data_IF_253807317544
#
_entry.id   IF_253807317544
#
_cell.length_a   1.000
_cell.length_b   1.000
_cell.length_c   1.000
_cell.angle_alpha   90.00
_cell.angle_beta   90.00
_cell.angle_gamma   90.00
#
_symmetry.space_group_name_H-M   'P 1'
#
loop_
_entity.id
_entity.type
_entity.pdbx_description
1 polymer ?
#
# COMPACT_ATOMS: atom_id res chain seq x y z
N UNK A 1 -6.48 -33.24 -55.44
CA UNK A 1 -6.68 -32.22 -54.62
C UNK A 1 -7.45 -31.26 -54.77
N UNK A 2 -8.33 -31.85 -53.06
CA UNK A 2 -9.57 -31.42 -53.19
C UNK A 2 -9.29 -30.06 -52.21
N UNK A 3 -10.00 -28.68 -52.80
CA UNK A 3 -9.98 -27.41 -52.10
C UNK A 3 -10.94 -27.48 -50.81
N UNK A 4 -10.48 -27.81 -49.93
CA UNK A 4 -11.23 -27.41 -48.99
C UNK A 4 -11.64 -25.95 -48.61
N UNK A 5 -12.97 -25.44 -49.38
CA UNK A 5 -13.09 -24.25 -48.36
C UNK A 5 -13.89 -24.34 -47.00
N UNK A 6 -12.47 -23.36 -46.68
CA UNK A 6 -12.47 -23.00 -44.92
C UNK A 6 -13.63 -22.12 -45.13
N UNK A 7 -15.27 -22.68 -45.08
CA UNK A 7 -16.45 -21.86 -44.50
C UNK A 7 -16.22 -20.35 -43.73
N UNK A 8 -16.02 -19.75 -43.75
CA UNK A 8 -15.80 -18.21 -43.49
C UNK A 8 -16.74 -18.10 -41.54
N UNK A 9 -17.98 -18.72 -42.47
CA UNK A 9 -18.86 -18.71 -41.50
C UNK A 9 -18.40 -19.40 -40.27
N UNK A 10 -17.66 -20.77 -40.44
CA UNK A 10 -17.44 -21.88 -39.29
C UNK A 10 -16.34 -21.05 -38.58
N UNK A 11 -15.42 -20.23 -39.59
CA UNK A 11 -13.81 -19.61 -38.83
C UNK A 11 -14.68 -18.37 -37.82
N UNK A 12 -15.73 -17.83 -38.88
CA UNK A 12 -16.09 -16.60 -37.66
C UNK A 12 -17.10 -17.45 -36.68
N UNK A 13 -17.80 -18.39 -36.52
CA UNK A 13 -18.10 -18.93 -34.91
C UNK A 13 -17.11 -19.20 -34.25
N UNK A 14 -15.71 -19.95 -34.83
CA UNK A 14 -14.74 -20.83 -33.82
C UNK A 14 -14.17 -19.15 -33.36
N UNK A 15 -13.85 -18.21 -33.81
CA UNK A 15 -13.39 -17.15 -33.59
C UNK A 15 -14.39 -16.21 -32.38
N UNK A 16 -15.59 -16.17 -32.38
CA UNK A 16 -16.55 -15.72 -31.93
C UNK A 16 -16.93 -16.49 -30.16
N UNK A 17 -16.48 -17.91 -30.73
CA UNK A 17 -16.53 -18.96 -29.48
C UNK A 17 -15.13 -19.04 -28.47
N UNK A 18 -14.19 -18.74 -29.45
CA UNK A 18 -12.78 -18.32 -28.52
C UNK A 18 -12.50 -17.05 -27.62
N UNK A 19 -13.09 -16.07 -28.00
CA UNK A 19 -13.64 -14.60 -27.91
C UNK A 19 -14.37 -15.08 -26.48
N UNK A 20 -15.21 -14.84 -26.41
CA UNK A 20 -16.36 -15.89 -25.05
C UNK A 20 -15.91 -16.38 -23.97
N UNK A 21 -14.85 -17.61 -24.69
CA UNK A 21 -13.68 -18.40 -23.98
C UNK A 21 -12.75 -17.56 -23.06
N UNK A 22 -12.24 -16.65 -23.80
CA UNK A 22 -11.48 -15.88 -23.13
C UNK A 22 -11.60 -14.47 -22.26
N UNK A 23 -12.86 -13.92 -22.39
CA UNK A 23 -13.84 -13.25 -21.19
C UNK A 23 -14.25 -14.10 -20.19
N UNK A 24 -14.65 -15.42 -20.46
CA UNK A 24 -14.97 -15.75 -19.06
C UNK A 24 -13.67 -16.51 -18.43
N UNK A 25 -12.11 -17.01 -19.10
CA UNK A 25 -11.47 -17.11 -18.63
C UNK A 25 -10.99 -15.86 -17.24
N UNK A 26 -11.04 -14.30 -17.90
CA UNK A 26 -10.70 -13.44 -17.48
C UNK A 26 -11.53 -13.18 -16.18
N UNK A 27 -12.97 -13.54 -16.09
CA UNK A 27 -13.89 -13.31 -14.98
C UNK A 27 -13.59 -14.35 -14.35
N UNK A 28 -12.73 -15.67 -14.58
CA UNK A 28 -12.52 -16.51 -13.41
C UNK A 28 -11.22 -16.11 -13.01
N UNK A 29 -10.11 -15.86 -12.87
CA UNK A 29 -9.26 -14.91 -12.42
C UNK A 29 -9.23 -13.75 -11.22
N UNK A 30 -10.70 -13.17 -11.60
CA UNK A 30 -11.54 -12.07 -10.64
C UNK A 30 -11.84 -12.56 -9.33
N UNK A 31 -12.35 -13.46 -9.51
CA UNK A 31 -13.51 -13.99 -8.75
C UNK A 31 -12.61 -14.69 -7.16
N UNK A 32 -11.70 -15.29 -7.30
CA UNK A 32 -10.57 -15.36 -6.07
C UNK A 32 -9.97 -14.11 -5.68
N UNK A 33 -9.72 -13.20 -6.91
CA UNK A 33 -8.72 -12.00 -6.04
C UNK A 33 -10.00 -11.37 -5.20
N UNK A 34 -11.40 -10.83 -5.70
CA UNK A 34 -12.69 -10.40 -4.99
C UNK A 34 -12.94 -11.19 -3.70
N UNK A 35 -12.98 -12.43 -3.75
CA UNK A 35 -13.09 -13.08 -2.38
C UNK A 35 -12.01 -13.27 -1.45
N UNK A 36 -10.81 -12.86 -1.53
CA UNK A 36 -9.52 -11.99 -0.89
C UNK A 36 -10.11 -10.74 0.33
N UNK A 37 -10.35 -9.65 -1.17
CA UNK A 37 -11.20 -8.62 -0.24
C UNK A 37 -11.81 -8.71 -0.04
N UNK A 38 -13.07 -9.34 -0.18
CA UNK A 38 -14.07 -9.04 0.73
C UNK A 38 -13.64 -9.76 2.04
N UNK A 39 -12.81 -10.38 2.08
CA UNK A 39 -11.91 -11.14 3.40
C UNK A 39 -11.43 -10.43 3.89
N UNK A 40 -10.29 -9.42 3.89
CA UNK A 40 -9.88 -8.31 4.34
C UNK A 40 -10.47 -7.27 4.77
N UNK A 41 -11.93 -6.78 3.52
CA UNK A 41 -12.58 -6.01 4.33
C UNK A 41 -13.49 -6.39 5.32
N UNK A 42 -14.12 -7.27 5.56
CA UNK A 42 -14.44 -7.87 6.53
C UNK A 42 -13.95 -8.06 7.78
N UNK A 43 -12.60 -8.07 7.97
CA UNK A 43 -11.32 -8.02 9.02
C UNK A 43 -11.45 -6.56 9.43
N UNK A 44 -11.04 -5.52 8.23
CA UNK A 44 -10.89 -4.00 8.70
C UNK A 44 -12.00 -3.65 9.06
N UNK A 45 -13.24 -3.90 8.89
CA UNK A 45 -14.71 -3.32 9.48
C UNK A 45 -15.04 -3.85 11.18
N UNK A 46 -13.96 -5.30 11.38
CA UNK A 46 -14.22 -4.98 12.61
C UNK A 46 -13.52 -4.37 13.79
N UNK A 47 -12.24 -3.46 13.15
CA UNK A 47 -11.59 -2.71 13.98
C UNK A 47 -11.85 -2.02 14.35
N UNK A 48 -11.72 -2.20 16.16
CA UNK A 48 -12.75 -1.07 16.72
C UNK A 48 -12.37 0.88 16.86
N UNK A 49 -12.50 1.64 16.62
CA UNK A 49 -12.07 3.29 16.35
C UNK A 49 -12.25 3.60 17.23
N UNK A 50 -11.47 4.61 17.70
CA UNK A 50 -11.64 5.64 18.77
C UNK A 50 -11.68 7.11 18.26
N UNK A 51 -12.60 7.60 19.06
CA UNK A 51 -12.92 8.97 18.55
C UNK A 51 -11.48 10.22 18.56
N UNK A 52 -11.59 10.95 17.82
CA UNK A 52 -10.45 11.51 16.88
C UNK A 52 -10.17 12.72 18.01
N UNK A 53 -11.23 13.48 18.50
CA UNK A 53 -10.93 14.24 19.65
C UNK A 53 -10.47 13.33 21.06
N UNK A 54 -10.31 12.35 21.19
CA UNK A 54 -9.71 11.86 22.42
C UNK A 54 -8.27 11.11 22.16
N UNK A 55 -8.13 10.59 20.71
CA UNK A 55 -7.12 10.46 20.40
C UNK A 55 -6.06 11.56 20.31
N UNK A 56 -6.60 12.57 19.56
CA UNK A 56 -6.22 14.10 19.57
C UNK A 56 -4.97 14.31 20.67
N UNK A 57 -6.09 14.22 22.06
CA UNK A 57 -5.81 14.78 23.25
C UNK A 57 -4.69 14.07 23.74
N UNK A 58 -4.37 12.25 23.90
CA UNK A 58 -3.58 11.37 24.10
C UNK A 58 -2.45 12.15 23.73
N UNK A 59 -2.50 12.43 22.20
CA UNK A 59 -0.74 12.67 20.98
C UNK A 59 -0.37 13.80 21.85
N UNK A 60 -1.65 14.79 22.10
CA UNK A 60 -1.07 16.36 22.80
C UNK A 60 -0.46 16.07 23.83
N UNK A 61 -0.79 15.35 25.31
CA UNK A 61 -0.66 14.98 26.21
C UNK A 61 0.64 13.85 26.07
N UNK A 62 0.60 12.81 25.71
CA UNK A 62 2.42 12.29 25.51
C UNK A 62 3.29 13.45 24.69
N UNK A 63 3.17 14.31 23.66
CA UNK A 63 4.05 15.40 23.52
C UNK A 63 4.18 16.02 24.47
N UNK A 64 3.46 16.94 25.18
CA UNK A 64 3.70 17.49 26.53
C UNK A 64 4.67 16.98 27.42
N UNK A 65 4.50 15.61 27.42
CA UNK A 65 4.89 15.26 28.47
C UNK A 65 6.95 14.81 28.69
N UNK A 66 7.08 14.88 27.22
CA UNK A 66 8.56 14.43 26.73
C UNK A 66 8.76 15.30 26.04
N UNK A 67 8.37 17.04 25.65
CA UNK A 67 8.97 18.12 25.18
C UNK A 67 10.39 18.43 25.65
N UNK A 68 10.12 18.04 26.96
CA UNK A 68 10.85 18.57 27.76
C UNK A 68 12.40 17.95 27.95
N UNK A 69 12.39 16.67 27.42
CA UNK A 69 13.28 15.87 27.00
C UNK A 69 13.75 15.34 25.21
N UNK A 70 13.30 16.45 24.65
CA UNK A 70 13.36 16.35 23.15
C UNK A 70 14.57 17.19 23.01
N UNK A 71 15.78 17.06 22.63
CA UNK A 71 16.91 17.92 22.66
C UNK A 71 16.48 18.98 21.52
N UNK A 72 15.88 18.68 20.38
CA UNK A 72 15.76 19.61 19.18
C UNK A 72 14.26 19.95 19.36
N UNK A 73 13.29 20.36 20.43
CA UNK A 73 12.53 21.13 20.86
C UNK A 73 12.99 22.11 22.25
N UNK A 74 13.91 21.30 22.83
CA UNK A 74 14.29 22.09 23.71
C UNK A 74 16.12 22.03 23.76
N UNK A 75 16.37 23.40 22.95
CA UNK A 75 17.87 23.40 22.78
C UNK A 75 19.00 23.28 23.98
N UNK A 76 19.84 22.27 23.50
CA UNK A 76 20.52 21.62 24.72
C UNK A 76 21.72 22.07 24.08
N UNK A 77 22.22 22.28 25.42
CA UNK A 77 24.00 23.41 25.16
C UNK A 77 25.07 22.72 23.87
N UNK A 78 25.53 23.46 23.55
CA UNK A 78 26.90 23.10 22.34
C UNK A 78 27.32 21.92 23.20
N UNK A 79 27.99 21.94 24.14
CA UNK A 79 28.71 20.95 24.61
C UNK A 79 27.79 19.24 24.64
N UNK A 80 26.86 19.55 25.25
CA UNK A 80 25.82 17.92 25.15
C UNK A 80 25.85 17.62 23.56
N UNK A 81 25.75 18.11 22.91
CA UNK A 81 25.40 18.16 20.91
C UNK A 81 26.56 17.12 20.08
N UNK A 82 26.12 15.94 20.42
CA UNK A 82 27.41 15.42 20.06
C UNK A 82 27.72 15.84 18.11
N UNK A 83 26.76 16.41 17.54
CA UNK A 83 27.22 17.34 16.57
C UNK A 83 28.32 18.67 16.26
N UNK A 84 28.11 19.08 17.51
CA UNK A 84 29.14 20.16 17.76
C UNK A 84 30.20 19.92 16.90
N UNK A 85 30.77 21.26 16.22
CA UNK A 85 32.15 21.31 15.81
C UNK A 85 33.03 21.22 17.07
N UNK A 86 33.12 19.88 17.10
CA UNK A 86 35.40 19.67 17.91
C UNK A 86 36.19 19.96 16.66
N UNK A 87 37.02 21.14 17.14
CA UNK A 87 38.01 21.44 16.31
C UNK A 87 38.83 20.81 15.87
N UNK A 88 38.53 19.26 15.19
CA UNK A 88 39.26 18.47 13.86
C UNK A 88 38.65 18.55 12.96
N UNK A 89 39.57 18.40 11.95
CA UNK A 89 39.58 18.71 10.41
C UNK A 89 38.84 17.37 9.91
N UNK A 90 37.47 17.75 9.13
CA UNK A 90 37.20 16.42 8.39
C UNK A 90 38.10 15.50 8.09
N UNK A 91 38.59 14.35 8.34
CA UNK A 91 38.89 12.77 6.76
C UNK A 91 37.72 12.82 6.13
N UNK A 92 37.33 13.34 5.08
CA UNK A 92 36.66 12.48 4.16
C UNK A 92 38.09 10.92 4.22
N UNK A 93 37.04 10.03 3.92
CA UNK A 93 37.09 8.94 3.74
C UNK A 93 37.21 8.68 2.50
#
# INVERSE_FOLDING_TARGET
MVRICSDGRLLAMKFRIESCLQVNRSRQSDVPELHQEIAQLRREVKNRRMKVSQVSNDIIQYCDAHIGNDPLLMKIPMNENPFRDRSRPCVLL
#
